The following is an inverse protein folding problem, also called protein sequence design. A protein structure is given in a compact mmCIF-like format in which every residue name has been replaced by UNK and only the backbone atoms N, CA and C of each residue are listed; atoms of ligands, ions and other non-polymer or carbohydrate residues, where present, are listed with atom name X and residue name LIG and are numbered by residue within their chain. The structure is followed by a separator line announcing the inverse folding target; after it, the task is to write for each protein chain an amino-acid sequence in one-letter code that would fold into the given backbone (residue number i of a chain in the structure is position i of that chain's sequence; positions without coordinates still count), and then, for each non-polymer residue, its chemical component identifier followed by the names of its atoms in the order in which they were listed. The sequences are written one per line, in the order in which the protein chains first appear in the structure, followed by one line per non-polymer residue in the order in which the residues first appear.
data_IF_329086667560
#
_entry.id   IF_329086667560
#
_cell.length_a   1.000
_cell.length_b   1.000
_cell.length_c   1.000
_cell.angle_alpha   90.00
_cell.angle_beta   90.00
_cell.angle_gamma   90.00
#
_symmetry.space_group_name_H-M   'P 1'
#
loop_
_entity.id
_entity.type
_entity.pdbx_description
1 polymer ?
#
# COMPACT_ATOMS: atom_id res chain seq x y z
N UNK A 1 -20.55 39.92 49.66
CA UNK A 1 -20.62 38.95 50.75
C UNK A 1 -21.85 38.25 50.09
N UNK A 2 -21.50 36.52 50.63
CA UNK A 2 -21.50 35.18 50.64
C UNK A 2 -21.63 34.57 48.73
N UNK A 3 -21.15 33.62 48.72
CA UNK A 3 -20.74 32.23 49.31
C UNK A 3 -22.45 31.45 48.44
N UNK A 4 -22.66 29.79 47.56
CA UNK A 4 -21.55 29.15 47.41
C UNK A 4 -22.19 28.35 46.65
N UNK A 5 -21.17 27.81 45.70
CA UNK A 5 -20.77 26.33 46.09
C UNK A 5 -21.95 24.77 45.23
N UNK A 6 -21.35 24.05 44.33
CA UNK A 6 -21.50 22.48 44.04
C UNK A 6 -21.34 22.09 42.72
N UNK A 7 -20.52 21.12 42.38
CA UNK A 7 -20.08 19.91 42.61
C UNK A 7 -20.76 18.92 42.30
N UNK A 8 -20.30 18.25 41.42
CA UNK A 8 -21.49 16.86 41.68
C UNK A 8 -20.38 15.66 40.18
N UNK A 9 -19.26 15.32 40.91
CA UNK A 9 -19.09 14.07 40.50
C UNK A 9 -19.91 12.67 40.84
N UNK A 10 -20.56 11.85 39.63
CA UNK A 10 -19.99 10.88 40.42
C UNK A 10 -19.36 9.58 39.61
N UNK A 11 -18.68 8.72 39.90
CA UNK A 11 -18.13 7.68 39.29
C UNK A 11 -18.71 6.13 40.51
N UNK A 12 -18.94 5.17 39.67
CA UNK A 12 -19.01 3.88 39.71
C UNK A 12 -20.03 3.00 39.04
N UNK A 13 -19.13 1.95 38.13
CA UNK A 13 -18.13 0.20 38.45
C UNK A 13 -19.08 -0.43 39.01
N UNK A 14 -18.94 -1.89 38.69
CA UNK A 14 -19.00 -2.76 38.59
C UNK A 14 -20.38 -3.71 37.23
N UNK A 15 -19.48 -4.55 36.66
CA UNK A 15 -19.05 -5.58 36.58
C UNK A 15 -19.72 -6.92 37.43
N UNK A 16 -20.76 -8.06 36.75
CA UNK A 16 -19.62 -9.44 36.14
C UNK A 16 -20.10 -10.28 35.41
N UNK A 17 -19.63 -10.89 34.69
CA UNK A 17 -19.63 -12.19 34.22
C UNK A 17 -21.11 -13.43 33.30
N UNK A 18 -20.98 -14.04 32.35
CA UNK A 18 -20.09 -15.30 32.17
C UNK A 18 -20.58 -15.55 30.59
N UNK A 19 -19.37 -16.31 29.73
CA UNK A 19 -19.79 -17.45 30.05
C UNK A 19 -17.95 -17.66 28.40
N UNK A 20 -17.59 -18.90 27.96
CA UNK A 20 -16.89 -19.69 27.64
C UNK A 20 -17.42 -19.85 25.92
N UNK A 21 -16.11 -19.39 24.77
CA UNK A 21 -15.84 -20.18 23.97
C UNK A 21 -14.22 -20.56 23.35
N UNK A 22 -13.83 -21.14 24.05
CA UNK A 22 -12.67 -21.06 23.03
C UNK A 22 -12.65 -21.85 22.11
N UNK A 23 -12.39 -21.05 20.79
CA UNK A 23 -12.20 -21.53 19.59
C UNK A 23 -10.53 -21.12 19.08
N UNK A 24 -9.59 -22.09 19.15
CA UNK A 24 -8.36 -21.78 18.29
C UNK A 24 -8.53 -21.37 17.25
N UNK A 25 -8.14 -20.35 16.86
CA UNK A 25 -8.11 -19.97 15.32
C UNK A 25 -6.94 -19.65 14.92
N UNK A 26 -5.98 -19.89 14.51
CA UNK A 26 -4.29 -19.54 14.45
C UNK A 26 -4.50 -18.36 13.36
N UNK A 27 -4.95 -17.14 13.47
CA UNK A 27 -4.99 -16.01 12.14
C UNK A 27 -3.51 -15.90 12.66
N UNK A 28 -3.13 -16.00 10.41
CA UNK A 28 -2.16 -15.51 10.33
C UNK A 28 -1.52 -13.99 10.95
N UNK A 29 -0.28 -13.92 11.77
CA UNK A 29 0.12 -12.79 12.44
C UNK A 29 -0.30 -11.70 11.26
N UNK A 30 -0.93 -11.19 10.40
CA UNK A 30 -0.81 -9.55 10.12
C UNK A 30 0.45 -9.30 10.77
N UNK A 31 1.36 -8.92 10.47
CA UNK A 31 2.20 -8.13 10.96
C UNK A 31 1.71 -6.49 11.39
N UNK A 32 0.95 -6.52 12.37
CA UNK A 32 0.60 -4.78 12.85
C UNK A 32 1.82 -3.90 12.60
N UNK A 33 2.22 -3.38 11.54
CA UNK A 33 2.89 -2.23 11.14
C UNK A 33 2.15 -1.46 12.65
N UNK A 34 2.97 -0.40 13.07
CA UNK A 34 2.57 0.49 14.28
C UNK A 34 2.21 1.95 13.75
N UNK A 35 1.64 2.49 14.03
CA UNK A 35 0.99 3.71 13.59
C UNK A 35 1.79 4.72 13.28
N UNK A 36 3.21 4.37 13.88
CA UNK A 36 4.52 5.25 13.38
C UNK A 36 5.17 4.82 12.29
N UNK A 37 5.58 3.74 12.12
CA UNK A 37 6.00 2.67 10.71
C UNK A 37 5.15 3.38 9.73
N UNK A 38 3.81 3.39 9.55
CA UNK A 38 2.93 3.86 8.88
C UNK A 38 3.14 5.51 8.30
N UNK A 39 3.14 6.05 9.22
CA UNK A 39 3.56 7.40 9.76
C UNK A 39 4.81 7.39 8.92
N UNK A 40 5.81 7.17 9.01
CA UNK A 40 7.35 6.72 8.53
C UNK A 40 6.88 6.67 6.92
N UNK A 41 5.78 5.57 6.53
CA UNK A 41 6.23 5.87 5.10
C UNK A 41 4.78 6.50 4.50
N UNK A 42 3.88 6.81 5.15
CA UNK A 42 2.87 8.06 4.78
C UNK A 42 3.03 9.22 4.81
N UNK A 43 3.88 9.59 6.02
CA UNK A 43 3.84 10.82 5.93
C UNK A 43 5.60 11.44 5.68
N UNK A 44 6.01 10.57 4.37
CA UNK A 44 7.22 11.41 3.88
C UNK A 44 6.13 11.83 2.31
N UNK A 45 5.95 13.31 3.18
CA UNK A 45 6.31 14.52 2.33
C UNK A 45 6.99 14.45 1.27
N UNK A 46 6.99 13.60 0.27
CA UNK A 46 7.00 13.88 -1.50
C UNK A 46 7.75 15.19 -1.59
N UNK A 47 8.33 16.17 -0.85
CA UNK A 47 9.29 17.39 -0.53
C UNK A 47 9.94 16.50 -1.44
N UNK A 48 9.86 17.14 -2.35
CA UNK A 48 11.51 16.86 -3.81
C UNK A 48 11.33 15.50 -4.36
N UNK A 49 11.19 15.05 -5.71
CA UNK A 49 12.13 14.36 -6.46
C UNK A 49 13.23 13.66 -6.51
N UNK A 50 12.81 12.60 -5.47
CA UNK A 50 13.59 10.74 -5.45
C UNK A 50 13.29 10.48 -6.65
N UNK A 51 14.14 10.32 -7.56
CA UNK A 51 14.03 9.76 -8.88
C UNK A 51 13.96 8.34 -8.80
N UNK A 52 12.75 7.58 -9.93
CA UNK A 52 12.99 6.15 -10.20
C UNK A 52 13.56 5.49 -9.65
N UNK A 53 15.00 5.78 -9.59
CA UNK A 53 15.82 4.81 -9.12
C UNK A 53 16.08 4.66 -7.68
N UNK A 54 16.01 5.83 -6.72
CA UNK A 54 16.09 5.38 -5.62
C UNK A 54 15.03 4.10 -4.83
N UNK A 55 13.88 4.08 -5.36
CA UNK A 55 12.64 3.26 -4.99
C UNK A 55 13.60 2.04 -4.66
N UNK A 56 14.26 1.66 -6.14
CA UNK A 56 14.52 0.28 -6.61
C UNK A 56 16.18 -0.16 -5.45
N UNK A 57 16.26 0.96 -4.92
CA UNK A 57 17.69 1.14 -3.72
C UNK A 57 16.83 0.70 -2.31
N UNK A 58 15.31 1.09 -2.47
CA UNK A 58 15.02 1.66 -0.78
C UNK A 58 14.80 0.59 -0.60
N UNK A 59 14.07 -0.49 -1.26
CA UNK A 59 12.92 -1.81 -1.11
C UNK A 59 14.02 -3.09 -2.24
N UNK A 60 14.47 -3.83 -1.06
CA UNK A 60 15.23 -4.86 -1.83
C UNK A 60 14.84 -6.30 -2.48
N UNK A 61 12.98 -6.19 -1.76
CA UNK A 61 12.50 -6.93 -1.90
C UNK A 61 11.36 -6.98 -2.99
N UNK A 62 11.31 -7.55 -3.76
CA UNK A 62 9.88 -7.64 -4.85
C UNK A 62 8.85 -7.08 -4.56
N UNK A 63 8.03 -7.95 -3.28
CA UNK A 63 6.94 -8.01 -2.98
C UNK A 63 6.70 -6.82 -2.25
N UNK A 64 7.67 -6.33 -1.23
CA UNK A 64 7.99 -5.05 -0.98
C UNK A 64 7.96 -3.70 -1.67
N UNK A 65 8.23 -3.62 -2.80
CA UNK A 65 8.00 -3.04 -4.06
C UNK A 65 6.80 -2.61 -5.01
N UNK A 66 6.07 -3.92 -4.78
CA UNK A 66 5.07 -4.03 -5.62
C UNK A 66 4.04 -3.30 -4.43
N UNK A 67 3.97 -3.52 -3.72
CA UNK A 67 2.80 -2.93 -2.34
C UNK A 67 3.29 -1.51 -1.73
N UNK A 68 4.45 -0.74 -2.18
CA UNK A 68 4.80 0.37 -2.04
C UNK A 68 4.15 1.08 -3.49
N UNK A 69 4.46 0.65 -4.41
CA UNK A 69 3.89 1.17 -5.56
C UNK A 69 2.46 1.26 -5.70
N UNK A 70 1.44 0.13 -4.99
CA UNK A 70 0.54 0.16 -4.96
C UNK A 70 -0.27 1.37 -4.18
N UNK A 71 0.51 1.54 -2.66
CA UNK A 71 0.14 2.82 -2.47
C UNK A 71 0.59 3.73 -3.10
N UNK A 72 1.58 4.29 -3.35
CA UNK A 72 1.68 5.03 -4.15
C UNK A 72 0.99 5.59 -5.62
N UNK A 73 -0.06 4.76 -5.58
CA UNK A 73 -0.80 4.72 -7.18
C UNK A 73 -1.92 5.46 -6.19
N UNK A 74 -2.31 4.84 -5.37
CA UNK A 74 -3.65 4.87 -4.63
C UNK A 74 -3.35 6.14 -4.17
N UNK A 75 -1.95 6.62 -3.71
CA UNK A 75 -2.28 8.57 -3.43
C UNK A 75 -2.33 8.82 -4.19
N UNK A 76 -1.60 8.98 -5.60
CA UNK A 76 -2.19 9.82 -6.39
C UNK A 76 -3.81 9.99 -7.19
N UNK A 77 -4.22 8.31 -7.28
CA UNK A 77 -5.88 8.67 -7.54
C UNK A 77 -6.40 9.40 -6.67
N UNK A 78 -6.01 9.53 -5.45
CA UNK A 78 -7.29 10.16 -4.02
C UNK A 78 -6.96 11.24 -4.66
N UNK A 79 -5.65 12.06 -4.77
CA UNK A 79 -4.93 13.33 -5.58
C UNK A 79 -6.14 13.96 -6.66
N UNK A 80 -5.96 13.41 -7.38
CA UNK A 80 -7.32 13.37 -8.94
C UNK A 80 -8.40 13.51 -8.09
N UNK A 81 -9.09 12.61 -7.36
CA UNK A 81 -10.78 12.71 -6.96
C UNK A 81 -10.53 13.98 -6.20
N UNK A 82 -9.38 14.62 -5.61
CA UNK A 82 -9.39 15.82 -4.52
C UNK A 82 -9.46 17.23 -5.52
N UNK A 83 -8.67 17.00 -6.56
CA UNK A 83 -9.00 17.58 -7.95
C UNK A 83 -10.22 18.06 -9.06
N UNK A 84 -10.69 17.10 -8.90
CA UNK A 84 -12.04 16.36 -10.08
C UNK A 84 -13.35 17.47 -8.81
N UNK A 85 -12.96 17.15 -7.00
CA UNK A 85 -14.50 17.53 -6.07
C UNK A 85 -14.15 19.53 -6.31
N UNK A 86 -12.40 19.79 -6.34
CA UNK A 86 -12.89 21.10 -6.49
C UNK A 86 -13.16 21.77 -8.00
N UNK A 87 -12.76 21.05 -8.47
CA UNK A 87 -13.46 21.58 -9.95
C UNK A 87 -14.71 21.52 -10.18
N UNK A 88 -15.64 20.56 -9.65
CA UNK A 88 -17.17 20.14 -9.45
C UNK A 88 -17.92 20.84 -8.48
N UNK A 89 -16.88 20.87 -7.42
CA UNK A 89 -18.12 21.87 -5.83
C UNK A 89 -17.46 23.47 -5.70
N UNK A 90 -16.56 23.04 -5.48
CA UNK A 90 -15.61 24.13 -5.28
C UNK A 90 -15.35 25.69 -6.11
N UNK A 91 -15.31 25.40 -7.16
CA UNK A 91 -15.34 27.08 -8.18
C UNK A 91 -16.25 27.36 -8.86
N UNK A 92 -16.32 28.28 -8.67
CA UNK A 92 -17.53 29.54 -8.95
C UNK A 92 -18.35 28.80 -10.12
N UNK A 93 -19.93 28.42 -10.78
CA UNK A 93 -20.18 27.72 -11.52
C UNK A 93 -21.21 29.11 -12.49
N UNK A 94 -21.04 30.19 -11.33
CA UNK A 94 -22.09 30.71 -12.02
C UNK A 94 -21.39 32.18 -12.46
N UNK A 95 -22.15 32.66 -13.32
CA UNK A 95 -21.14 33.87 -14.33
C UNK A 95 -21.81 35.65 -13.50
N UNK A 96 -23.07 35.19 -12.71
CA UNK A 96 -24.20 36.50 -12.58
C UNK A 96 -24.17 36.98 -10.82
N UNK A 97 -23.48 35.96 -9.91
CA UNK A 97 -23.25 36.27 -8.73
C UNK A 97 -22.44 37.22 -8.79
N UNK A 98 -21.06 37.18 -9.28
CA UNK A 98 -19.57 37.37 -9.10
C UNK A 98 -18.99 37.01 -10.61
N UNK A 99 -19.22 38.16 -11.58
CA UNK A 99 -18.41 38.07 -12.77
C UNK A 99 -16.45 38.05 -12.63
N UNK A 100 -16.17 38.82 -11.67
CA UNK A 100 -14.62 38.76 -11.41
C UNK A 100 -14.22 37.44 -11.40
N UNK A 101 -14.58 37.37 -9.85
CA UNK A 101 -14.74 35.76 -9.34
C UNK A 101 -14.74 34.59 -9.47
N UNK A 102 -15.52 34.19 -10.93
CA UNK A 102 -15.82 33.49 -11.81
C UNK A 102 -14.56 33.73 -12.79
N UNK A 103 -14.11 34.71 -13.48
CA UNK A 103 -12.83 34.77 -14.96
C UNK A 103 -11.64 34.02 -13.91
N UNK A 104 -11.89 35.02 -12.73
CA UNK A 104 -10.20 34.60 -11.63
C UNK A 104 -10.18 33.16 -11.70
N UNK A 105 -11.30 32.22 -11.19
CA UNK A 105 -11.43 31.43 -11.06
C UNK A 105 -11.48 30.33 -12.06
N UNK A 106 -11.78 30.64 -13.61
CA UNK A 106 -11.46 29.91 -14.94
C UNK A 106 -9.81 29.85 -15.06
N UNK A 107 -9.74 31.06 -15.19
CA UNK A 107 -7.93 31.39 -15.31
C UNK A 107 -7.10 30.65 -14.08
N UNK A 108 -7.59 30.47 -12.91
CA UNK A 108 -6.78 29.68 -12.22
C UNK A 108 -6.65 27.94 -12.32
N UNK A 109 -8.28 27.28 -12.93
CA UNK A 109 -8.87 26.02 -13.15
C UNK A 109 -8.00 25.95 -14.23
N UNK A 110 -7.44 26.41 -15.06
CA UNK A 110 -6.70 25.96 -16.58
C UNK A 110 -5.68 25.80 -16.63
N UNK A 111 -4.74 27.16 -15.65
CA UNK A 111 -3.12 27.58 -15.27
C UNK A 111 -2.63 26.54 -14.26
N UNK A 112 -3.48 26.45 -13.44
CA UNK A 112 -2.87 25.37 -12.45
C UNK A 112 -3.37 24.35 -11.81
N UNK A 113 -4.95 24.10 -11.78
CA UNK A 113 -5.44 22.98 -10.89
C UNK A 113 -5.91 21.99 -12.17
N UNK A 114 -5.46 22.16 -13.44
CA UNK A 114 -5.71 21.31 -14.98
C UNK A 114 -4.49 20.52 -15.33
N UNK A 115 -3.55 21.17 -15.13
CA UNK A 115 -2.08 21.32 -14.97
C UNK A 115 -1.69 20.37 -14.39
N UNK A 116 -1.46 20.32 -12.85
CA UNK A 116 -1.17 19.94 -11.61
C UNK A 116 -2.34 18.18 -11.46
N UNK A 117 -3.41 18.35 -12.28
CA UNK A 117 -4.68 17.27 -12.12
C UNK A 117 -4.21 16.38 -13.11
N UNK A 118 -3.77 16.59 -13.99
CA UNK A 118 -3.01 15.95 -15.48
C UNK A 118 -1.38 15.41 -15.03
N UNK A 119 -0.53 16.05 -14.26
CA UNK A 119 0.68 15.53 -13.91
C UNK A 119 0.37 14.22 -13.01
N UNK A 120 -0.81 14.41 -12.00
CA UNK A 120 -0.96 13.12 -11.22
C UNK A 120 -1.49 12.18 -11.63
N UNK A 121 -2.23 12.03 -12.75
CA UNK A 121 -3.21 11.35 -13.74
C UNK A 121 -2.07 10.76 -14.40
N UNK A 122 -0.88 11.39 -14.60
CA UNK A 122 0.54 10.94 -15.78
C UNK A 122 1.03 9.63 -14.85
N UNK A 123 1.14 10.48 -13.38
CA UNK A 123 1.73 9.72 -12.07
C UNK A 123 1.20 8.57 -12.22
N UNK A 124 0.14 8.67 -11.67
CA UNK A 124 -1.10 7.63 -11.34
C UNK A 124 -1.20 6.23 -12.19
N UNK A 125 -0.98 6.92 -13.91
CA UNK A 125 -0.93 5.68 -14.99
C UNK A 125 0.52 5.27 -14.86
N UNK A 126 1.65 5.90 -14.75
CA UNK A 126 3.09 5.45 -14.54
C UNK A 126 3.03 4.39 -13.64
N UNK A 127 2.96 4.64 -12.24
CA UNK A 127 3.03 3.63 -11.34
C UNK A 127 1.87 2.59 -11.88
N UNK A 128 0.92 2.76 -12.33
CA UNK A 128 -0.26 0.88 -12.91
C UNK A 128 1.24 0.62 -13.70
N UNK A 129 1.80 0.98 -14.77
CA UNK A 129 2.82 0.63 -15.46
C UNK A 129 3.90 -0.37 -14.93
N UNK A 130 4.47 0.42 -13.89
CA UNK A 130 5.33 0.00 -12.41
C UNK A 130 5.54 -1.29 -12.08
N UNK A 131 4.26 -1.47 -11.84
CA UNK A 131 3.15 -2.56 -10.78
C UNK A 131 3.15 -3.60 -11.75
N UNK A 132 2.41 -3.33 -13.05
CA UNK A 132 2.74 -4.52 -13.84
C UNK A 132 3.71 -5.19 -14.22
N UNK A 133 5.19 -4.21 -13.95
CA UNK A 133 6.60 -4.95 -14.49
C UNK A 133 6.78 -5.49 -13.51
N UNK A 134 6.44 -5.42 -12.06
CA UNK A 134 7.20 -5.65 -11.15
C UNK A 134 5.91 -7.15 -10.66
N UNK A 135 4.67 -7.67 -11.69
CA UNK A 135 4.07 -8.92 -11.32
C UNK A 135 4.69 -9.94 -12.06
N UNK A 136 4.90 -9.08 -13.46
CA UNK A 136 5.82 -10.09 -14.32
C UNK A 136 6.61 -10.94 -13.67
N UNK A 137 7.76 -9.62 -13.21
CA UNK A 137 9.15 -10.14 -12.77
C UNK A 137 8.70 -11.02 -11.37
N UNK A 138 7.81 -10.97 -10.89
CA UNK A 138 7.14 -11.57 -9.33
C UNK A 138 6.84 -13.13 -9.84
N UNK A 139 6.26 -13.14 -11.30
CA UNK A 139 5.74 -14.47 -11.98
C UNK A 139 6.96 -15.09 -12.35
N UNK A 140 8.21 -14.49 -13.17
CA UNK A 140 9.24 -15.40 -13.68
C UNK A 140 10.35 -15.67 -12.44
N UNK A 141 10.15 -14.90 -11.23
CA UNK A 141 11.06 -16.04 -10.28
C UNK A 141 10.25 -16.54 -9.73
N UNK A 142 8.89 -16.84 -9.29
CA UNK A 142 7.97 -18.02 -8.77
C UNK A 142 8.38 -19.30 -9.84
N UNK A 143 8.42 -19.02 -11.03
CA UNK A 143 8.79 -20.28 -12.14
C UNK A 143 10.11 -20.44 -12.14
N UNK A 144 10.76 -19.74 -12.15
CA UNK A 144 12.60 -20.30 -12.09
C UNK A 144 12.90 -20.71 -10.55
N UNK A 145 12.09 -20.64 -8.96
CA UNK A 145 12.30 -21.72 -8.38
C UNK A 145 11.64 -22.92 -8.43
N UNK A 146 10.35 -22.90 -8.87
CA UNK A 146 9.84 -24.10 -9.19
C UNK A 146 10.55 -24.89 -10.17
N UNK A 147 11.04 -24.66 -11.13
CA UNK A 147 12.02 -25.13 -12.13
C UNK A 147 13.51 -25.56 -11.20
N UNK A 148 14.23 -25.11 -10.75
CA UNK A 148 15.08 -24.83 -9.75
C UNK A 148 14.68 -26.57 -8.44
N UNK A 149 13.57 -26.45 -8.04
CA UNK A 149 13.12 -27.56 -7.10
C UNK A 149 12.64 -28.84 -7.66
N UNK A 150 12.23 -28.74 -8.63
CA UNK A 150 11.61 -30.03 -9.90
C UNK A 150 13.35 -30.50 -10.30
N UNK A 151 14.06 -29.68 -10.47
CA UNK A 151 15.58 -30.21 -11.08
C UNK A 151 16.06 -30.35 -9.43
N UNK A 152 16.31 -30.32 -8.38
CA UNK A 152 16.60 -31.05 -7.30
C UNK A 152 16.18 -32.38 -7.05
N UNK A 153 15.00 -32.22 -6.86
CA UNK A 153 13.93 -33.44 -6.50
C UNK A 153 14.34 -34.73 -7.60
N UNK A 154 14.57 -34.36 -8.99
CA UNK A 154 14.90 -35.35 -9.94
C UNK A 154 17.05 -35.37 -9.75
N UNK A 155 17.32 -34.80 -9.18
CA UNK A 155 19.19 -35.32 -8.53
C UNK A 155 19.05 -36.02 -7.43
N UNK A 156 18.06 -35.26 -6.77
CA UNK A 156 18.07 -36.32 -5.52
C UNK A 156 17.15 -38.17 -5.75
N UNK A 157 16.62 -38.19 -6.71
CA UNK A 157 15.79 -39.70 -6.67
C UNK A 157 17.06 -40.26 -8.02
N UNK A 158 17.70 -39.46 -8.78
CA UNK A 158 18.73 -40.34 -9.08
C UNK A 158 19.96 -40.69 -8.55
N UNK A 159 20.44 -40.02 -7.47
CA UNK A 159 21.18 -40.14 -6.30
C UNK A 159 20.44 -41.56 -5.64
N UNK A 160 19.72 -41.48 -5.46
CA UNK A 160 19.22 -43.11 -4.42
C UNK A 160 18.76 -43.84 -5.05
N UNK A 161 18.39 -43.96 -6.52
CA UNK A 161 18.28 -45.05 -7.58
C UNK A 161 19.41 -45.57 -7.56
N UNK A 162 20.80 -44.74 -7.88
CA UNK A 162 22.49 -45.05 -7.86
C UNK A 162 22.80 -45.91 -6.47
N UNK A 163 22.73 -45.36 -5.39
CA UNK A 163 23.12 -45.65 -4.09
C UNK A 163 22.02 -47.28 -4.13
N UNK A 164 20.76 -47.36 -3.98
CA UNK A 164 20.25 -48.44 -4.40
C UNK A 164 20.80 -49.49 -4.91
N UNK A 165 21.04 -49.50 -6.45
CA UNK A 165 21.67 -50.12 -6.99
C UNK A 165 23.21 -50.82 -7.06
N UNK A 166 24.35 -49.70 -6.02
CA UNK A 166 25.16 -50.12 -5.45
C UNK A 166 25.02 -51.52 -4.25
N UNK A 167 24.28 -51.02 -3.46
CA UNK A 167 23.60 -52.05 -2.69
C UNK A 167 23.11 -52.99 -2.83
N UNK A 168 22.17 -53.43 -4.44
CA UNK A 168 21.58 -55.02 -4.64
C UNK A 168 22.75 -55.63 -5.29
N UNK A 169 24.58 -54.97 -5.64
CA UNK A 169 25.28 -55.56 -6.29
C UNK A 169 26.41 -55.57 -5.45
N UNK A 170 26.33 -55.79 -4.03
CA UNK A 170 27.27 -55.94 -3.06
C UNK A 170 26.27 -57.21 -2.18
N UNK A 171 25.07 -57.42 -2.37
CA UNK A 171 24.67 -58.53 -1.98
C UNK A 171 24.40 -59.70 -2.64
N UNK A 172 24.80 -59.64 -4.18
CA UNK A 172 24.88 -61.32 -4.86
C UNK A 172 26.38 -61.02 -5.02
#
# INVERSE_FOLDING_TARGET
MSKRTNSGQIKANSQINSSDSQEESSTPQVKEFTVQELIVLKNWELSNYVADKTYAQLLSKLEERHEFMNYLKEFYELQVTKYERIEREVLPKNRSANQELYKDSQVWRKDVLMKTKNAVKFQASHMATMILDLEVEMDRQEQEKEKQKQKQEQEQKEQEQEQEKKTKKQKN
#
